data_IF_687095235754
#
_entry.id   IF_687095235754
#
_cell.length_a   1.000
_cell.length_b   1.000
_cell.length_c   1.000
_cell.angle_alpha   90.00
_cell.angle_beta   90.00
_cell.angle_gamma   90.00
#
_symmetry.space_group_name_H-M   'P 1'
#
loop_
_entity.id
_entity.type
_entity.pdbx_description
1 polymer ?
#
# COMPACT_ATOMS: atom_id res chain seq x y z
N UNK A 1 6.38 -22.96 3.05
CA UNK A 1 5.99 -22.33 4.45
C UNK A 1 4.84 -22.73 4.91
N UNK A 2 4.42 -23.26 5.68
CA UNK A 2 3.29 -23.84 5.93
C UNK A 2 1.66 -22.71 6.18
N UNK A 3 0.78 -23.62 6.49
CA UNK A 3 -0.30 -22.95 6.31
C UNK A 3 -0.54 -21.62 7.49
N UNK A 4 -0.85 -20.44 7.07
CA UNK A 4 -0.95 -19.04 7.64
C UNK A 4 -1.90 -19.50 8.53
N UNK A 5 -2.17 -18.77 9.88
CA UNK A 5 -3.15 -19.40 11.00
C UNK A 5 -4.46 -18.62 10.39
N UNK A 6 -5.11 -18.51 11.11
CA UNK A 6 -6.96 -17.78 10.99
C UNK A 6 -6.21 -16.11 11.55
N UNK A 7 -5.66 -16.21 12.66
CA UNK A 7 -5.89 -15.06 13.75
C UNK A 7 -4.27 -14.16 13.06
N UNK A 8 -3.53 -14.34 11.97
CA UNK A 8 -2.66 -14.00 11.12
C UNK A 8 -3.06 -13.46 10.22
N UNK A 9 -3.71 -14.39 9.66
CA UNK A 9 -4.56 -13.45 7.94
C UNK A 9 -6.31 -13.79 8.24
N UNK A 10 -6.44 -12.79 8.44
CA UNK A 10 -8.46 -12.43 8.70
C UNK A 10 -9.05 -11.98 7.24
N UNK A 11 -9.70 -13.27 6.93
CA UNK A 11 -10.71 -13.28 5.94
C UNK A 11 -11.47 -13.54 6.19
N UNK A 12 -12.97 -12.60 5.81
CA UNK A 12 -14.22 -11.97 6.35
C UNK A 12 -14.75 -13.12 5.12
N UNK A 13 -16.03 -13.56 5.55
CA UNK A 13 -17.24 -14.74 5.20
C UNK A 13 -17.56 -14.44 3.83
N UNK A 14 -17.03 -13.08 2.97
CA UNK A 14 -17.49 -13.15 1.68
C UNK A 14 -16.44 -13.41 1.20
N UNK A 15 -15.12 -13.80 1.61
CA UNK A 15 -13.86 -13.92 0.89
C UNK A 15 -12.63 -12.77 0.85
N UNK A 16 -13.31 -11.67 1.08
CA UNK A 16 -12.30 -9.82 1.34
C UNK A 16 -11.64 -10.04 2.26
N UNK A 17 -10.33 -9.56 1.84
CA UNK A 17 -9.34 -8.97 2.96
C UNK A 17 -9.57 -8.45 4.32
N UNK A 18 -9.56 -8.31 5.41
CA UNK A 18 -9.84 -7.56 7.03
C UNK A 18 -10.22 -6.41 6.76
N UNK A 19 -9.20 -5.59 6.49
CA UNK A 19 -9.29 -4.53 6.71
C UNK A 19 -9.56 -3.49 4.91
N UNK A 20 -9.31 -4.04 4.26
CA UNK A 20 -9.33 -3.08 3.08
C UNK A 20 -10.57 -3.73 2.29
N UNK A 21 -11.54 -4.72 2.52
CA UNK A 21 -12.58 -5.23 2.94
C UNK A 21 -12.50 -5.72 0.99
N UNK A 22 -11.71 -5.90 0.15
CA UNK A 22 -11.65 -5.90 -1.15
C UNK A 22 -10.73 -8.03 -1.49
N UNK A 23 -11.19 -7.99 -2.50
CA UNK A 23 -10.67 -9.77 -2.51
C UNK A 23 -9.63 -9.45 -3.61
N UNK A 24 -8.90 -10.82 -4.12
CA UNK A 24 -7.53 -10.74 -4.82
C UNK A 24 -8.30 -10.54 -6.52
N UNK A 25 -9.17 -10.44 -6.42
CA UNK A 25 -9.68 -9.89 -8.10
C UNK A 25 -9.30 -8.37 -8.05
N UNK A 26 -10.50 -8.24 -7.01
CA UNK A 26 -10.86 -6.35 -7.11
C UNK A 26 -9.18 -6.68 -7.07
N UNK A 27 -8.22 -6.24 -6.88
CA UNK A 27 -7.06 -5.60 -6.78
C UNK A 27 -5.87 -5.58 -8.16
N UNK A 28 -5.44 -4.66 -9.09
CA UNK A 28 -4.91 -4.29 -9.96
C UNK A 28 -3.10 -4.92 -9.72
N UNK A 29 -2.46 -5.01 -10.59
CA UNK A 29 -1.07 -4.72 -10.12
C UNK A 29 -0.19 -3.56 -10.12
N UNK A 30 -0.62 -2.48 -10.25
CA UNK A 30 -0.39 -1.30 -10.45
C UNK A 30 -1.37 -0.79 -8.91
N UNK A 31 -0.62 0.14 -7.65
CA UNK A 31 -1.58 0.61 -6.66
C UNK A 31 -0.93 1.90 -6.41
N UNK A 32 -1.63 2.84 -6.05
CA UNK A 32 -1.89 3.84 -6.20
C UNK A 32 -2.23 4.45 -4.61
N UNK A 33 -1.12 4.90 -3.96
CA UNK A 33 -1.68 4.78 -2.32
C UNK A 33 -1.48 6.31 -2.43
N UNK A 34 -3.02 6.97 -1.36
CA UNK A 34 -2.79 8.33 -0.99
C UNK A 34 -2.83 7.99 0.52
N UNK A 35 -3.16 9.45 1.17
CA UNK A 35 -3.26 9.18 2.45
C UNK A 35 -4.90 9.11 2.80
N UNK A 36 -5.15 10.25 2.62
CA UNK A 36 -7.09 10.57 2.71
C UNK A 36 -7.78 10.07 1.75
N UNK A 37 -9.04 9.52 2.32
CA UNK A 37 -10.09 8.81 1.39
C UNK A 37 -10.67 9.56 0.51
N UNK A 38 -10.59 11.05 0.65
CA UNK A 38 -11.36 12.45 -0.59
C UNK A 38 -10.56 12.07 -1.88
N UNK A 39 -9.12 11.50 -1.71
CA UNK A 39 -8.48 11.92 -3.17
C UNK A 39 -8.58 10.73 -4.02
N UNK A 40 -8.54 9.47 -3.34
CA UNK A 40 -9.48 8.07 -3.98
C UNK A 40 -10.40 8.52 -4.80
N UNK A 41 -11.20 9.45 -4.65
CA UNK A 41 -12.21 9.79 -5.49
C UNK A 41 -11.80 10.90 -6.49
N UNK A 42 -10.88 11.52 -5.76
CA UNK A 42 -10.75 12.65 -6.52
C UNK A 42 -9.40 12.02 -8.14
N UNK A 43 -8.74 11.23 -7.65
CA UNK A 43 -7.68 10.01 -8.79
C UNK A 43 -9.31 9.34 -9.68
N UNK A 44 -9.90 8.75 -9.05
CA UNK A 44 -10.81 7.91 -9.54
C UNK A 44 -11.40 8.62 -10.33
N UNK A 45 -11.33 9.83 -10.61
CA UNK A 45 -12.24 10.63 -11.42
C UNK A 45 -11.49 11.00 -12.82
N UNK A 46 -10.10 10.25 -12.82
CA UNK A 46 -9.72 10.36 -14.40
C UNK A 46 -9.84 8.72 -15.07
N UNK A 47 -10.28 8.13 -14.08
CA UNK A 47 -10.77 6.73 -14.59
C UNK A 47 -11.45 6.64 -15.85
N UNK A 48 -11.67 5.99 -16.97
CA UNK A 48 -12.32 5.48 -18.27
C UNK A 48 -13.58 4.84 -17.64
N UNK A 49 -13.13 4.10 -16.78
CA UNK A 49 -13.93 3.12 -16.32
C UNK A 49 -13.72 2.94 -14.59
N UNK A 50 -14.65 2.57 -13.72
CA UNK A 50 -14.57 2.05 -12.55
C UNK A 50 -15.14 0.86 -12.82
N UNK A 51 -14.26 -0.30 -12.36
CA UNK A 51 -14.37 -1.92 -11.51
C UNK A 51 -14.60 -2.05 -10.32
N UNK A 52 -14.48 -1.58 -8.91
CA UNK A 52 -14.27 -1.44 -8.00
C UNK A 52 -15.18 -0.26 -7.61
N UNK A 53 -15.46 -0.49 -6.32
CA UNK A 53 -15.64 1.09 -5.30
C UNK A 53 -15.58 0.30 -3.87
N UNK A 54 -15.01 0.28 -3.01
CA UNK A 54 -15.11 -0.34 -1.72
C UNK A 54 -14.60 0.69 -0.77
N UNK A 55 -15.44 0.54 0.35
CA UNK A 55 -15.12 0.97 1.46
C UNK A 55 -15.04 0.90 3.00
N UNK A 56 -13.70 0.55 3.52
CA UNK A 56 -14.36 0.05 4.94
C UNK A 56 -13.17 0.96 5.90
N UNK A 57 -13.50 1.52 6.90
CA UNK A 57 -12.99 2.70 7.93
C UNK A 57 -12.38 3.46 7.39
N UNK A 58 -10.70 3.62 6.89
CA UNK A 58 -10.09 4.87 7.09
C UNK A 58 -9.40 4.43 5.48
N UNK A 59 -10.43 2.89 4.84
CA UNK A 59 -9.25 2.75 3.81
C UNK A 59 -10.68 2.27 2.69
N UNK A 60 -10.31 3.25 1.72
CA UNK A 60 -11.30 3.42 0.26
C UNK A 60 -10.27 3.19 -0.49
N UNK A 61 -10.59 1.70 -1.09
CA UNK A 61 -10.33 1.68 -2.55
C UNK A 61 -11.14 1.75 -3.53
N UNK A 62 -10.88 2.21 -5.25
CA UNK A 62 -11.64 1.97 -6.31
C UNK A 62 -10.42 1.35 -7.37
N UNK A 63 -11.03 0.63 -8.10
CA UNK A 63 -9.95 -0.29 -8.85
C UNK A 63 -10.51 0.34 -10.13
N UNK A 64 -9.84 0.31 -11.45
CA UNK A 64 -10.63 0.86 -12.58
C UNK A 64 -9.87 0.96 -13.64
N UNK A 65 -9.90 1.33 -14.59
CA UNK A 65 -8.78 2.14 -16.14
C UNK A 65 -8.42 2.95 -16.19
N UNK A 66 -7.20 3.43 -16.52
CA UNK A 66 -7.17 5.00 -17.30
C UNK A 66 -5.72 4.43 -18.74
N UNK A 67 -6.74 5.41 -19.36
CA UNK A 67 -5.67 4.53 -21.13
C UNK A 67 -5.53 2.97 -20.92
N UNK A 68 -6.46 2.19 -20.71
CA UNK A 68 -6.48 1.13 -21.02
C UNK A 68 -5.40 0.34 -19.98
N UNK A 69 -4.57 0.84 -19.11
CA UNK A 69 -4.41 0.08 -17.66
C UNK A 69 -4.66 0.07 -16.53
N UNK A 70 -5.16 -1.17 -15.86
CA UNK A 70 -6.00 -1.65 -14.59
C UNK A 70 -4.99 -0.89 -13.61
N UNK A 71 -5.76 -0.16 -12.38
CA UNK A 71 -5.03 0.75 -11.51
C UNK A 71 -6.22 0.63 -10.54
N UNK A 72 -5.44 0.31 -9.29
CA UNK A 72 -6.08 0.44 -8.16
C UNK A 72 -5.82 1.77 -7.22
N UNK A 73 -6.46 2.42 -7.06
CA UNK A 73 -6.37 3.66 -5.63
C UNK A 73 -6.73 3.62 -4.48
N UNK A 74 -5.67 3.05 -3.56
CA UNK A 74 -6.00 3.16 -1.97
C UNK A 74 -5.63 4.08 -1.52
N UNK A 75 -6.75 4.43 0.15
CA UNK A 75 -6.77 5.34 1.17
C UNK A 75 -5.72 4.79 1.80
N UNK A 76 -4.79 5.29 2.73
CA UNK A 76 -3.90 4.49 3.79
C UNK A 76 -4.62 4.82 4.79
N UNK A 77 -4.56 6.13 5.48
CA UNK A 77 -5.38 6.81 6.57
C UNK A 77 -4.06 7.52 6.93
N UNK A 78 -3.53 7.80 8.14
CA UNK A 78 -2.37 8.36 8.94
C UNK A 78 -2.11 7.27 9.66
N UNK A 79 -0.46 7.33 9.56
CA UNK A 79 0.14 7.09 10.79
C UNK A 79 0.78 5.69 9.83
N UNK A 80 2.28 5.34 10.87
CA UNK A 80 2.91 3.73 10.28
C UNK A 80 2.04 2.94 10.44
N UNK A 81 1.42 2.42 10.97
CA UNK A 81 0.83 1.44 11.37
C UNK A 81 -0.43 1.16 10.41
N UNK A 82 -1.05 2.00 10.05
CA UNK A 82 -2.10 1.89 8.79
C UNK A 82 -1.29 1.69 7.38
N UNK A 83 0.23 1.86 7.33
CA UNK A 83 0.54 1.62 6.15
C UNK A 83 1.34 0.17 5.95
N UNK A 84 1.53 -0.43 7.44
CA UNK A 84 2.02 -1.75 7.77
C UNK A 84 0.55 -2.43 7.16
N UNK A 85 -0.50 -2.37 7.98
CA UNK A 85 -1.49 -2.90 7.32
C UNK A 85 -1.96 -3.25 5.81
N UNK A 86 -1.80 -1.85 4.75
CA UNK A 86 -1.67 -1.90 3.79
C UNK A 86 -1.22 -3.17 2.84
N UNK A 87 0.33 -2.36 3.25
CA UNK A 87 0.96 -2.67 2.46
C UNK A 87 0.86 -4.76 2.93
N UNK A 88 1.18 -5.57 4.13
CA UNK A 88 0.55 -5.91 4.34
C UNK A 88 -0.55 -7.63 3.77
N UNK A 89 -1.83 -6.53 3.76
CA UNK A 89 -2.88 -6.94 3.07
C UNK A 89 -2.86 -7.09 1.40
N UNK A 90 -2.39 -6.61 0.84
CA UNK A 90 -1.96 -6.03 -0.57
C UNK A 90 -0.93 -7.37 -1.04
N UNK A 91 0.07 -7.67 -0.21
CA UNK A 91 0.99 -8.46 -0.45
C UNK A 91 -0.06 -9.94 -0.33
N UNK A 92 -0.71 -10.21 0.71
CA UNK A 92 -1.29 -11.15 0.87
C UNK A 92 -2.68 -11.33 -0.07
N UNK A 93 -3.04 -10.40 -0.78
CA UNK A 93 -3.84 -10.42 -2.05
C UNK A 93 -3.22 -11.15 -2.53
N UNK A 94 -2.57 -10.66 -3.45
CA UNK A 94 -1.41 -11.13 -4.20
C UNK A 94 -0.97 -12.68 -4.26
N UNK A 95 -0.23 -12.80 -3.12
CA UNK A 95 0.98 -13.97 -2.99
C UNK A 95 -0.05 -15.45 -1.96
N UNK A 96 -1.22 -14.89 -1.70
CA UNK A 96 -1.36 -15.80 -0.67
C UNK A 96 -2.93 -16.62 -1.11
N UNK A 97 -3.03 -17.99 -1.54
CA UNK A 97 -4.27 -18.49 -1.73
C UNK A 97 -5.02 -18.53 -0.42
N UNK A 98 -6.18 -18.01 -0.55
CA UNK A 98 -7.23 -17.83 0.30
C UNK A 98 -7.87 -18.93 0.67
N UNK A 99 -7.89 -19.92 -0.38
CA UNK A 99 -8.91 -20.62 -0.04
C UNK A 99 -7.64 -21.98 1.07
N UNK A 100 -6.65 -22.43 0.34
CA UNK A 100 -5.41 -22.96 1.52
C UNK A 100 -4.78 -22.65 2.42
N UNK A 101 -4.61 -20.74 1.83
CA UNK A 101 -4.06 -19.99 3.35
C UNK A 101 -2.67 -20.47 3.33
N UNK A 102 -2.13 -20.41 1.82
CA UNK A 102 -0.84 -20.82 2.11
C UNK A 102 -0.20 -20.34 0.91
N UNK A 103 0.97 -19.28 1.02
CA UNK A 103 1.63 -18.83 -0.10
C UNK A 103 1.44 -19.60 -1.83
N UNK A 104 1.16 -18.78 -2.27
CA UNK A 104 1.56 -19.42 -3.76
C UNK A 104 2.81 -19.43 -4.44
N UNK A 105 2.95 -20.36 -5.00
CA UNK A 105 4.61 -20.68 -5.50
C UNK A 105 4.97 -19.75 -6.89
N UNK A 106 3.91 -19.08 -7.45
CA UNK A 106 4.42 -18.09 -7.90
C UNK A 106 3.86 -16.80 -7.39
N UNK A 107 4.99 -16.11 -7.47
CA UNK A 107 4.79 -14.41 -6.79
C UNK A 107 4.71 -13.41 -7.65
N UNK A 108 3.58 -12.87 -7.23
CA UNK A 108 3.48 -11.94 -7.97
C UNK A 108 4.05 -10.22 -6.98
N UNK A 109 5.02 -9.55 -8.29
CA UNK A 109 5.12 -8.07 -7.39
C UNK A 109 4.20 -7.01 -7.89
N UNK A 110 4.38 -6.27 -6.77
CA UNK A 110 2.94 -5.12 -6.88
C UNK A 110 4.01 -3.66 -7.51
N UNK A 111 3.86 -3.09 -8.47
CA UNK A 111 3.95 -1.47 -8.65
C UNK A 111 3.25 -0.98 -7.68
N UNK A 112 3.43 -0.19 -6.87
CA UNK A 112 3.32 0.76 -5.52
C UNK A 112 3.97 1.85 -5.81
N UNK A 113 3.11 3.11 -5.94
CA UNK A 113 3.42 4.67 -6.16
C UNK A 113 2.33 5.14 -5.06
N UNK A 114 3.38 5.69 -4.19
CA UNK A 114 2.73 6.87 -2.78
C UNK A 114 2.86 8.16 -3.00
N UNK A 115 1.35 8.53 -3.14
CA UNK A 115 1.28 10.47 -3.92
C UNK A 115 0.78 10.73 -2.01
N UNK A 116 1.50 11.44 -1.65
CA UNK A 116 1.54 12.47 -1.09
C UNK A 116 1.97 13.82 -0.48
N UNK A 117 1.59 14.37 0.35
CA UNK A 117 1.89 16.29 0.37
C UNK A 117 2.89 15.65 1.90
N UNK A 118 4.25 17.18 1.27
CA UNK A 118 4.96 17.39 2.40
C UNK A 118 5.31 18.68 2.33
N UNK A 119 5.90 19.08 3.26
CA UNK A 119 6.64 20.21 4.11
C UNK A 119 8.06 20.42 3.58
N UNK A 120 8.27 21.31 2.53
CA UNK A 120 9.68 21.69 2.42
C UNK A 120 10.64 22.62 3.54
N UNK A 121 11.42 22.33 4.06
CA UNK A 121 12.05 22.88 5.20
C UNK A 121 13.27 23.69 3.83
N UNK A 122 13.59 23.49 3.10
CA UNK A 122 14.38 24.25 2.40
C UNK A 122 13.42 25.61 1.51
N UNK A 123 14.63 26.73 1.49
CA UNK A 123 13.31 28.01 1.24
C UNK A 123 13.82 28.10 -0.43
N UNK A 124 14.43 27.12 -1.07
CA UNK A 124 14.33 27.24 -2.35
C UNK A 124 14.02 26.33 -3.14
N UNK A 125 13.06 25.69 -2.49
CA UNK A 125 12.08 24.49 -2.43
C UNK A 125 10.37 25.32 -2.92
N UNK A 126 10.17 25.65 -4.40
CA UNK A 126 8.77 26.74 -4.56
C UNK A 126 7.33 25.75 -3.49
N UNK A 127 6.52 26.26 -3.47
CA UNK A 127 5.14 25.69 -3.15
C UNK A 127 5.05 25.20 -4.47
N UNK A 128 4.15 24.22 -4.26
CA UNK A 128 3.35 23.26 -5.19
C UNK A 128 4.42 22.51 -6.25
N UNK A 129 5.85 22.50 -5.62
CA UNK A 129 6.93 21.48 -6.47
C UNK A 129 7.28 19.83 -6.31
N UNK A 130 7.09 19.30 -7.26
CA UNK A 130 7.23 17.71 -7.21
C UNK A 130 8.25 17.36 -6.56
N UNK A 131 8.37 16.73 -5.85
CA UNK A 131 9.22 15.72 -4.56
C UNK A 131 9.50 14.58 -4.75
N UNK A 132 10.22 13.67 -5.47
CA UNK A 132 10.55 12.51 -4.97
C UNK A 132 11.55 12.14 -4.67
N UNK A 133 11.65 11.05 -3.29
CA UNK A 133 12.27 10.80 -2.28
C UNK A 133 13.60 9.83 -2.99
N UNK A 134 14.53 9.65 -2.33
CA UNK A 134 15.81 9.46 -2.96
C UNK A 134 16.23 8.27 -1.65
N UNK A 135 16.16 9.07 -0.32
CA UNK A 135 15.97 8.56 0.59
C UNK A 135 14.73 9.15 2.08
N UNK A 136 14.24 7.71 2.74
CA UNK A 136 13.52 8.30 3.56
C UNK A 136 13.62 7.57 5.03
N UNK A 137 13.81 8.56 5.78
CA UNK A 137 13.89 8.71 7.40
C UNK A 137 12.67 8.32 7.98
N UNK A 138 12.64 6.97 8.81
CA UNK A 138 11.52 6.46 9.86
C UNK A 138 11.85 6.69 10.82
N UNK A 139 11.43 7.65 12.01
CA UNK A 139 11.71 7.47 13.49
C UNK A 139 10.37 6.74 14.26
N UNK A 140 9.90 6.05 13.51
CA UNK A 140 8.69 4.81 14.17
C UNK A 140 8.91 3.65 14.84
N UNK A 141 10.53 3.07 13.93
CA UNK A 141 11.11 2.25 14.38
C UNK A 141 10.72 0.63 13.63
N UNK A 142 9.68 0.85 12.78
CA UNK A 142 8.42 0.10 12.01
C UNK A 142 9.00 -1.09 11.40
N UNK A 143 10.49 -1.34 10.73
CA UNK A 143 11.44 -1.77 10.38
C UNK A 143 12.18 -2.58 11.07
N UNK A 144 12.61 -2.41 12.29
CA UNK A 144 12.89 -3.30 13.00
C UNK A 144 12.25 -4.25 13.22
N UNK A 145 10.70 -4.67 13.10
CA UNK A 145 10.14 -5.98 13.29
C UNK A 145 9.94 -6.84 11.73
N UNK A 146 11.04 -6.17 10.71
CA UNK A 146 10.93 -6.78 9.53
C UNK A 146 12.21 -7.63 9.52
N UNK A 147 12.19 -8.82 9.13
CA UNK A 147 13.80 -9.69 8.15
C UNK A 147 14.25 -8.48 7.09
N UNK A 148 15.71 -8.58 6.98
CA UNK A 148 15.97 -7.95 6.06
C UNK A 148 16.25 -6.55 5.86
N UNK A 149 16.14 -5.46 6.70
CA UNK A 149 15.93 -4.30 7.21
C UNK A 149 17.37 -3.69 6.79
N UNK A 150 18.90 -4.18 7.15
CA UNK A 150 19.97 -4.23 6.71
C UNK A 150 20.68 -4.50 5.00
N UNK A 151 19.70 -4.94 4.29
CA UNK A 151 19.58 -5.10 2.86
C UNK A 151 18.87 -3.75 2.44
N UNK A 152 17.77 -3.38 3.00
CA UNK A 152 17.83 -1.77 2.33
C UNK A 152 18.21 -0.12 2.92
N UNK A 153 18.37 -0.93 4.05
CA UNK A 153 18.92 0.47 5.09
C UNK A 153 20.03 1.28 4.07
N UNK A 154 20.74 2.42 4.29
CA UNK A 154 21.80 2.53 3.95
C UNK A 154 22.51 3.27 5.16
N UNK A 155 23.32 2.11 5.63
CA UNK A 155 24.46 2.29 6.98
C UNK A 155 25.42 3.73 7.05
N UNK A 156 25.55 4.59 6.20
CA UNK A 156 26.26 5.71 6.29
C UNK A 156 25.25 6.54 6.62
N UNK A 157 23.87 6.87 6.02
CA UNK A 157 23.02 7.92 6.67
C UNK A 157 22.63 7.13 8.00
N UNK A 158 21.80 5.58 7.83
CA UNK A 158 21.37 5.03 9.53
C UNK A 158 22.76 5.70 10.95
N UNK A 159 24.02 5.33 10.08
CA UNK A 159 24.71 6.12 11.64
C UNK A 159 25.54 7.12 11.52
N UNK A 160 25.16 8.21 10.98
CA UNK A 160 24.94 9.86 11.10
C UNK A 160 23.88 10.05 11.92
N UNK A 161 22.80 9.45 11.98
CA UNK A 161 21.27 9.40 12.69
C UNK A 161 21.47 9.45 14.14
N UNK A 162 22.72 8.10 14.50
CA UNK A 162 22.84 7.30 15.56
C UNK A 162 24.06 8.49 16.74
#
# INVERSE_FOLDING_TARGET
MGRIAGSELIINGDGSIFHLHIRPEDLADTVMLVGDPGRVDMVASFFDEIEVNKSSREFHTITGKYNGKRISVISTGIGCDNIDIVVNELDALKNIDFATREEKSEKTTLNILRVGTSGAIQPEIPLGSFVFSHYSVGFDALLNWYGGREEIADAVIERDFL
#
